data_IF_719385765544
#
_entry.id   IF_719385765544
#
_cell.length_a   1.000
_cell.length_b   1.000
_cell.length_c   1.000
_cell.angle_alpha   90.00
_cell.angle_beta   90.00
_cell.angle_gamma   90.00
#
_symmetry.space_group_name_H-M   'P 1'
#
loop_
_entity.id
_entity.type
_entity.pdbx_description
1 polymer ?
#
# COMPACT_ATOMS: atom_id res chain seq x y z
N UNK A 1 12.68 37.99 71.30
CA UNK A 1 11.86 38.37 71.06
C UNK A 1 12.27 39.95 70.51
N UNK A 2 10.89 40.73 70.14
CA UNK A 2 10.69 42.13 69.91
C UNK A 2 11.37 42.62 68.28
N UNK A 3 10.03 42.39 67.36
CA UNK A 3 10.01 43.36 66.15
C UNK A 3 10.32 44.83 66.70
N UNK A 4 10.02 45.75 65.95
CA UNK A 4 8.90 46.19 65.78
C UNK A 4 9.29 46.61 64.15
N UNK A 5 7.95 47.35 63.15
CA UNK A 5 7.22 47.76 62.49
C UNK A 5 7.76 48.68 61.73
N UNK A 6 7.46 49.17 60.37
CA UNK A 6 7.15 50.42 59.53
C UNK A 6 8.13 51.37 59.57
N UNK A 7 8.54 51.60 57.62
CA UNK A 7 7.35 52.94 57.42
C UNK A 7 7.98 52.84 55.99
N UNK A 8 6.57 53.51 55.10
CA UNK A 8 6.47 53.61 53.52
C UNK A 8 7.51 54.54 53.13
N UNK A 9 8.38 54.71 51.63
CA UNK A 9 8.10 56.02 50.77
C UNK A 9 8.24 55.23 49.38
N UNK A 10 7.13 55.65 48.52
CA UNK A 10 7.72 55.79 47.31
C UNK A 10 8.63 56.65 46.21
N UNK A 11 8.78 55.82 44.74
CA UNK A 11 8.50 56.43 43.65
C UNK A 11 9.71 56.17 42.72
N UNK A 12 8.80 55.98 41.50
CA UNK A 12 9.88 55.60 40.15
C UNK A 12 9.50 54.34 39.66
N UNK A 13 8.58 53.90 39.07
CA UNK A 13 8.22 54.78 37.76
C UNK A 13 9.00 53.94 36.88
N UNK A 14 8.18 52.89 35.97
CA UNK A 14 8.62 53.05 34.53
C UNK A 14 7.74 51.74 33.93
N UNK A 15 6.42 52.41 33.41
CA UNK A 15 5.48 51.59 32.27
C UNK A 15 6.44 50.37 31.27
N UNK A 16 5.56 50.01 31.70
CA UNK A 16 5.62 48.35 30.49
C UNK A 16 4.10 48.44 29.65
N UNK A 17 4.30 48.93 28.08
CA UNK A 17 3.02 48.78 27.72
C UNK A 17 2.89 48.21 26.77
N UNK A 18 2.26 46.63 27.25
CA UNK A 18 1.76 45.94 25.70
C UNK A 18 0.39 44.88 26.70
N UNK A 19 -0.57 45.56 27.41
CA UNK A 19 -1.74 45.44 27.55
C UNK A 19 -3.04 45.18 26.48
N UNK A 20 -3.04 44.84 25.82
CA UNK A 20 -4.74 45.04 24.89
C UNK A 20 -4.66 43.47 24.46
N UNK A 21 -5.82 42.77 25.09
CA UNK A 21 -7.29 42.52 24.68
C UNK A 21 -7.16 42.44 23.42
N UNK A 22 -7.42 41.34 22.48
CA UNK A 22 -8.19 41.05 21.53
C UNK A 22 -8.82 40.06 21.99
N UNK A 23 -10.52 39.77 21.75
CA UNK A 23 -11.99 39.01 21.68
C UNK A 23 -11.66 37.94 20.99
N UNK A 24 -11.45 36.87 21.11
CA UNK A 24 -11.90 35.87 20.07
C UNK A 24 -13.37 36.28 18.88
N UNK A 25 -13.37 36.54 17.58
CA UNK A 25 -14.72 36.26 16.70
C UNK A 25 -15.43 35.12 16.98
N UNK A 26 -16.40 35.40 16.63
CA UNK A 26 -17.48 34.86 16.70
C UNK A 26 -17.35 33.53 15.90
N UNK A 27 -17.63 32.07 15.60
CA UNK A 27 -17.79 30.97 14.62
C UNK A 27 -18.76 31.52 13.86
N UNK A 28 -18.36 31.46 12.76
CA UNK A 28 -19.01 31.78 11.53
C UNK A 28 -19.35 30.08 11.07
N UNK A 29 -20.88 29.93 10.86
CA UNK A 29 -21.05 28.58 10.54
C UNK A 29 -21.46 28.68 8.92
N UNK A 30 -20.32 28.43 8.67
CA UNK A 30 -20.04 28.50 7.03
C UNK A 30 -18.77 27.34 6.66
N UNK A 31 -18.62 26.46 7.57
CA UNK A 31 -17.73 25.74 6.85
C UNK A 31 -17.71 24.49 7.02
N UNK A 32 -19.07 23.91 6.03
CA UNK A 32 -18.84 22.62 6.11
C UNK A 32 -18.10 22.16 5.08
N UNK A 33 -16.36 21.89 5.48
CA UNK A 33 -15.67 21.15 4.50
C UNK A 33 -16.27 19.63 4.59
N UNK A 34 -16.76 19.76 3.49
CA UNK A 34 -16.99 18.06 2.83
C UNK A 34 -15.97 17.39 2.71
N UNK A 35 -16.35 15.77 3.96
CA UNK A 35 -14.67 14.99 3.65
C UNK A 35 -14.95 14.68 2.09
N UNK A 36 -13.41 15.30 1.76
CA UNK A 36 -13.32 14.64 0.53
C UNK A 36 -13.51 12.44 0.72
N UNK A 37 -14.75 12.15 0.42
CA UNK A 37 -14.40 11.01 0.23
C UNK A 37 -13.42 10.61 -0.64
N UNK A 38 -12.42 9.54 -0.30
CA UNK A 38 -11.05 9.71 -1.20
C UNK A 38 -12.43 8.71 -2.67
N UNK A 39 -12.05 9.24 -3.83
CA UNK A 39 -12.79 8.68 -5.19
C UNK A 39 -12.69 7.03 -4.72
N UNK A 40 -12.93 6.16 -4.82
CA UNK A 40 -12.89 4.67 -4.71
C UNK A 40 -12.19 4.41 -5.91
N UNK A 41 -11.02 3.97 -5.98
CA UNK A 41 -10.48 3.49 -7.48
C UNK A 41 -11.04 2.37 -8.09
N UNK A 42 -11.77 1.57 -7.45
CA UNK A 42 -12.88 1.16 -7.81
C UNK A 42 -13.50 1.26 -8.93
N UNK A 43 -14.17 2.45 -9.17
CA UNK A 43 -14.73 3.04 -9.96
C UNK A 43 -14.50 3.33 -11.43
N UNK A 44 -13.00 3.23 -11.38
CA UNK A 44 -12.51 2.59 -13.01
C UNK A 44 -11.99 1.46 -13.71
N UNK A 45 -12.42 0.48 -12.31
CA UNK A 45 -11.91 -1.11 -12.64
C UNK A 45 -13.65 -1.65 -13.07
N UNK A 46 -14.07 -0.82 -12.66
CA UNK A 46 -15.74 -2.01 -13.22
C UNK A 46 -16.50 -2.09 -14.07
N UNK A 47 -15.70 -2.04 -15.00
CA UNK A 47 -15.98 -2.16 -16.62
C UNK A 47 -15.65 -3.72 -17.67
N UNK A 48 -14.48 -4.60 -16.71
CA UNK A 48 -13.78 -5.66 -17.38
C UNK A 48 -14.00 -6.60 -16.46
N UNK A 49 -15.53 -7.21 -16.03
CA UNK A 49 -15.70 -8.79 -16.06
C UNK A 49 -15.26 -9.55 -16.72
N UNK A 50 -14.21 -10.26 -16.61
CA UNK A 50 -13.89 -11.28 -18.10
C UNK A 50 -15.33 -12.34 -17.03
N UNK A 51 -15.83 -13.24 -18.84
CA UNK A 51 -17.11 -14.15 -18.94
C UNK A 51 -16.29 -15.38 -17.71
N UNK A 52 -16.97 -15.72 -16.92
CA UNK A 52 -17.02 -16.62 -15.97
C UNK A 52 -16.82 -18.02 -16.64
N UNK A 53 -15.90 -19.18 -17.06
CA UNK A 53 -15.74 -19.96 -17.65
C UNK A 53 -16.34 -21.05 -16.62
N UNK A 54 -17.37 -21.81 -17.31
CA UNK A 54 -17.92 -22.84 -16.06
C UNK A 54 -16.52 -24.42 -16.38
N UNK A 55 -16.52 -24.82 -15.50
CA UNK A 55 -15.47 -26.36 -15.75
C UNK A 55 -14.59 -26.55 -16.08
N UNK A 56 -13.70 -26.87 -15.19
CA UNK A 56 -12.61 -28.23 -15.40
C UNK A 56 -12.25 -28.49 -13.80
N UNK A 57 -12.47 -29.68 -13.39
CA UNK A 57 -11.99 -29.98 -12.08
C UNK A 57 -10.60 -31.08 -12.03
N UNK A 58 -9.96 -30.37 -13.34
CA UNK A 58 -8.65 -30.89 -13.55
C UNK A 58 -7.47 -30.07 -12.46
N UNK A 59 -7.44 -30.32 -11.27
CA UNK A 59 -6.61 -29.22 -10.93
C UNK A 59 -5.10 -29.22 -11.03
N UNK A 60 -4.73 -28.38 -11.88
CA UNK A 60 -3.15 -28.67 -12.05
C UNK A 60 -2.55 -29.30 -10.97
N UNK A 61 -1.33 -29.94 -11.26
CA UNK A 61 -0.13 -30.34 -10.10
C UNK A 61 0.78 -28.49 -9.53
N UNK A 62 0.76 -27.75 -10.14
CA UNK A 62 0.99 -26.35 -9.84
C UNK A 62 -0.02 -25.26 -8.51
N UNK A 63 -1.54 -25.33 -8.87
CA UNK A 63 -2.57 -25.32 -8.53
C UNK A 63 -2.49 -26.54 -6.58
N UNK A 64 -2.57 -27.93 -6.49
CA UNK A 64 -1.93 -28.49 -5.85
C UNK A 64 -1.10 -27.93 -4.67
N UNK A 65 0.14 -28.11 -5.89
CA UNK A 65 1.42 -28.00 -4.86
C UNK A 65 1.36 -26.07 -4.06
N UNK A 66 0.84 -25.10 -4.60
CA UNK A 66 0.53 -24.05 -3.73
C UNK A 66 -0.27 -23.95 -3.05
N UNK A 67 -1.15 -25.16 -2.98
CA UNK A 67 -2.49 -25.07 -1.68
C UNK A 67 -1.48 -25.32 -0.98
N UNK A 68 -1.13 -26.51 -1.05
CA UNK A 68 -0.44 -26.96 -0.14
C UNK A 68 1.06 -26.34 0.94
N UNK A 69 1.65 -25.38 -0.20
CA UNK A 69 2.62 -24.57 -0.01
C UNK A 69 1.99 -23.88 0.94
N UNK A 70 0.58 -22.98 0.48
CA UNK A 70 -0.26 -21.94 1.29
C UNK A 70 -0.13 -22.58 2.85
N UNK A 71 -0.62 -23.83 3.29
CA UNK A 71 -1.07 -24.49 4.30
C UNK A 71 0.83 -24.27 5.42
N UNK A 72 1.95 -24.30 4.67
CA UNK A 72 2.86 -24.34 5.34
C UNK A 72 3.54 -23.00 5.47
N UNK A 73 2.99 -21.96 4.93
CA UNK A 73 3.59 -20.46 5.21
C UNK A 73 3.23 -20.40 6.37
N UNK A 74 4.04 -19.16 6.90
CA UNK A 74 4.07 -18.56 8.61
C UNK A 74 2.79 -17.50 8.70
N UNK A 75 2.21 -17.40 9.65
CA UNK A 75 0.67 -16.61 9.82
C UNK A 75 1.66 -15.32 10.15
N UNK A 76 1.17 -14.52 9.04
CA UNK A 76 1.12 -13.12 9.05
C UNK A 76 -0.08 -12.51 9.23
N UNK A 77 -0.38 -11.61 10.35
CA UNK A 77 -1.32 -9.92 10.15
C UNK A 77 -0.97 -8.99 8.85
N UNK A 78 -1.92 -8.98 8.13
CA UNK A 78 -1.05 -8.01 7.17
C UNK A 78 -2.12 -6.56 7.87
N UNK A 79 -1.17 -5.64 7.24
CA UNK A 79 -1.52 -4.28 7.22
C UNK A 79 -1.49 -3.57 5.81
N UNK A 80 -2.55 -2.66 5.33
CA UNK A 80 -2.40 -2.06 3.94
C UNK A 80 -2.80 -0.75 4.34
N UNK A 81 -1.93 0.45 3.67
CA UNK A 81 -2.11 1.94 3.93
C UNK A 81 -1.94 2.59 2.52
N UNK A 82 -2.02 3.75 2.16
CA UNK A 82 -1.76 4.24 1.28
C UNK A 82 -0.29 5.33 1.35
N UNK A 83 0.67 4.37 1.15
CA UNK A 83 1.53 5.18 0.95
C UNK A 83 1.99 6.87 0.18
N UNK A 84 1.32 7.59 1.39
CA UNK A 84 1.45 9.36 1.00
C UNK A 84 2.99 9.77 0.99
N UNK A 85 2.88 10.63 -0.08
CA UNK A 85 4.26 11.57 -0.05
C UNK A 85 5.24 11.08 -1.52
N UNK A 86 4.65 10.08 -2.22
CA UNK A 86 6.09 9.37 -3.15
C UNK A 86 4.44 9.62 -4.70
N UNK A 87 5.34 9.87 -5.50
CA UNK A 87 4.75 9.38 -6.71
C UNK A 87 4.45 8.28 -7.27
N UNK A 88 3.18 8.00 -7.07
CA UNK A 88 2.18 6.46 -7.79
C UNK A 88 2.73 6.18 -8.79
N UNK A 89 3.59 4.95 -9.11
CA UNK A 89 4.00 4.91 -10.04
C UNK A 89 2.19 4.41 -11.09
N UNK A 90 1.83 4.15 -10.47
CA UNK A 90 0.24 3.41 -11.61
C UNK A 90 -0.97 4.29 -10.99
N UNK A 91 -0.52 5.93 -11.23
CA UNK A 91 -1.52 6.88 -11.67
C UNK A 91 -2.58 6.44 -12.36
N UNK A 92 -3.53 6.99 -12.11
CA UNK A 92 -4.36 7.70 -10.79
C UNK A 92 -4.37 6.80 -9.68
N UNK A 93 -3.97 5.38 -9.69
CA UNK A 93 -4.21 4.69 -8.36
C UNK A 93 -3.39 5.03 -7.32
N UNK A 94 -3.66 5.14 -6.00
CA UNK A 94 -2.41 5.19 -4.93
C UNK A 94 -1.70 4.15 -5.16
N UNK A 95 -0.37 4.35 -4.55
CA UNK A 95 0.76 3.24 -4.42
C UNK A 95 0.35 3.11 -2.54
N UNK A 96 0.57 1.46 -2.70
CA UNK A 96 -0.28 1.41 -1.15
C UNK A 96 1.00 0.55 -0.75
N UNK A 97 0.90 0.63 0.65
CA UNK A 97 2.07 -0.19 1.12
C UNK A 97 1.63 -1.11 2.29
N UNK A 98 2.04 -2.45 1.88
CA UNK A 98 1.54 -3.61 2.74
C UNK A 98 2.97 -4.10 3.91
N UNK A 99 2.09 -4.31 5.12
CA UNK A 99 3.31 -4.38 6.05
C UNK A 99 2.60 -5.99 6.36
N UNK A 100 3.51 -6.75 6.59
CA UNK A 100 3.40 -7.94 7.70
C UNK A 100 3.89 -7.97 8.95
N UNK A 101 2.78 -8.36 9.73
CA UNK A 101 3.51 -8.87 11.16
C UNK A 101 3.13 -10.00 11.51
N UNK A 102 4.32 -10.32 12.61
CA UNK A 102 4.13 -11.44 13.52
C UNK A 102 2.48 -11.56 14.31
N UNK A 103 1.76 -12.39 14.31
CA UNK A 103 0.64 -12.21 14.68
C UNK A 103 0.94 -12.40 16.12
N UNK A 104 1.74 -12.92 17.29
CA UNK A 104 1.92 -13.05 18.62
C UNK A 104 2.78 -12.37 19.00
N UNK A 105 3.67 -11.64 18.60
CA UNK A 105 4.86 -10.72 18.77
C UNK A 105 4.51 -9.06 18.50
N UNK A 106 3.80 -9.33 17.21
CA UNK A 106 3.75 -8.07 17.01
C UNK A 106 4.87 -7.20 16.17
N UNK A 107 6.29 -8.08 16.04
CA UNK A 107 6.99 -7.59 15.22
C UNK A 107 7.16 -7.63 14.06
N UNK A 108 7.21 -6.31 12.59
CA UNK A 108 7.17 -6.49 11.53
C UNK A 108 8.23 -7.26 10.92
N UNK A 109 7.83 -8.19 9.99
CA UNK A 109 8.22 -9.51 9.76
C UNK A 109 8.85 -9.25 8.41
N UNK A 110 7.50 -8.70 7.37
CA UNK A 110 8.42 -8.35 6.03
C UNK A 110 7.29 -7.04 5.35
N UNK A 111 7.80 -6.42 3.98
CA UNK A 111 6.78 -5.52 3.86
C UNK A 111 6.89 -5.46 2.20
N UNK A 112 6.40 -4.55 1.78
CA UNK A 112 6.14 -4.08 -0.32
C UNK A 112 5.14 -3.34 -0.36
N UNK A 113 5.90 -2.47 -1.39
CA UNK A 113 4.92 -1.57 -2.03
C UNK A 113 4.15 -2.18 -3.26
N UNK A 114 3.41 -2.03 -3.22
CA UNK A 114 1.95 -1.88 -4.56
C UNK A 114 1.50 -1.70 -5.46
N UNK A 115 0.89 -1.35 -6.45
CA UNK A 115 -0.41 -1.08 -7.02
C UNK A 115 -0.55 -1.46 -8.33
N UNK A 116 -2.43 -1.07 -8.31
CA UNK A 116 -3.14 -2.02 -9.40
C UNK A 116 -2.83 -0.81 -10.46
N UNK A 117 -2.39 -1.17 -11.96
CA UNK A 117 -2.26 -0.65 -13.22
C UNK A 117 -3.97 0.22 -13.38
N UNK A 118 -3.91 1.47 -14.14
CA UNK A 118 -4.75 1.55 -14.56
C UNK A 118 -5.95 1.49 -15.10
N UNK A 119 -5.42 -0.02 -15.98
CA UNK A 119 -5.73 -0.68 -16.88
C UNK A 119 -6.51 -1.78 -16.64
N UNK A 120 -6.26 -2.03 -14.77
CA UNK A 120 -6.52 -3.00 -13.97
C UNK A 120 -6.48 -4.42 -14.58
N UNK A 121 -5.57 -4.52 -15.31
CA UNK A 121 -4.95 -5.62 -16.15
C UNK A 121 -4.02 -6.75 -15.15
N UNK A 122 -3.21 -5.99 -14.36
CA UNK A 122 -2.37 -6.50 -13.47
C UNK A 122 -1.56 -5.21 -12.53
N UNK A 123 -0.86 -6.26 -11.62
CA UNK A 123 -0.68 -5.30 -10.01
C UNK A 123 0.53 -5.05 -10.19
N UNK A 124 1.73 -4.20 -9.85
CA UNK A 124 2.63 -3.94 -9.93
C UNK A 124 3.40 -4.29 -8.14
N UNK A 125 4.11 -4.82 -8.47
CA UNK A 125 4.98 -5.05 -6.43
C UNK A 125 6.29 -4.19 -6.45
N UNK A 126 6.96 -3.61 -6.02
CA UNK A 126 8.03 -3.05 -5.99
C UNK A 126 8.53 -3.15 -3.96
N UNK A 127 9.48 -2.40 -3.57
CA UNK A 127 10.12 -2.58 -2.09
C UNK A 127 9.90 -3.94 -1.20
N UNK A 128 10.17 -4.95 -1.89
CA UNK A 128 10.32 -6.19 -1.12
C UNK A 128 10.85 -6.47 -0.17
N UNK A 129 10.68 -6.43 1.06
CA UNK A 129 11.75 -6.67 2.29
C UNK A 129 10.97 -7.43 3.18
N UNK A 130 12.31 -8.25 3.57
CA UNK A 130 12.03 -8.99 4.69
C UNK A 130 13.31 -9.33 5.74
N UNK A 131 13.28 -9.15 6.98
CA UNK A 131 13.31 -8.81 7.93
C UNK A 131 14.73 -9.86 8.31
N UNK A 132 16.19 -9.77 8.11
CA UNK A 132 17.54 -10.43 7.63
C UNK A 132 17.03 -11.66 8.39
N UNK A 133 16.86 -11.81 9.73
CA UNK A 133 16.95 -13.16 10.70
C UNK A 133 15.63 -13.97 9.98
N UNK A 134 14.55 -13.91 9.50
CA UNK A 134 13.44 -14.20 9.15
C UNK A 134 13.69 -14.35 7.71
N UNK A 135 14.46 -14.25 7.17
CA UNK A 135 14.92 -14.77 5.87
C UNK A 135 14.36 -16.44 5.57
N UNK A 136 13.84 -16.51 4.67
CA UNK A 136 13.72 -18.29 3.52
C UNK A 136 13.03 -19.41 4.78
N UNK A 137 12.28 -18.29 5.70
CA UNK A 137 11.30 -18.78 6.62
C UNK A 137 10.08 -18.66 6.06
N UNK A 138 9.97 -18.24 4.49
CA UNK A 138 8.32 -18.00 3.65
C UNK A 138 7.26 -16.66 3.80
N UNK A 139 7.96 -15.87 4.65
CA UNK A 139 7.67 -14.39 4.93
C UNK A 139 7.36 -13.72 3.91
N UNK A 140 8.04 -13.78 2.91
CA UNK A 140 8.27 -13.26 1.36
C UNK A 140 6.99 -13.69 1.02
N UNK A 141 6.90 -14.59 -0.02
CA UNK A 141 5.45 -16.09 -0.06
C UNK A 141 4.40 -15.62 0.38
N UNK A 142 4.60 -15.66 2.03
CA UNK A 142 3.29 -15.65 3.02
C UNK A 142 2.41 -14.03 2.48
N UNK A 143 3.26 -13.03 2.64
CA UNK A 143 3.09 -11.28 2.23
C UNK A 143 2.52 -11.36 0.64
N UNK A 144 2.97 -12.22 -0.18
CA UNK A 144 2.20 -12.01 -1.46
C UNK A 144 1.32 -12.73 -2.06
N UNK A 145 0.81 -13.41 -0.97
CA UNK A 145 0.10 -14.67 -1.32
C UNK A 145 -1.64 -13.60 -0.27
N UNK A 146 -1.03 -12.78 1.11
CA UNK A 146 -2.15 -11.92 1.31
C UNK A 146 -2.32 -10.90 0.52
N UNK A 147 -1.49 -9.97 0.21
CA UNK A 147 -1.46 -8.76 -0.94
C UNK A 147 -2.23 -9.31 -1.91
N UNK A 148 -2.45 -10.54 -3.00
CA UNK A 148 -2.69 -10.78 -3.96
C UNK A 148 -4.01 -11.08 -3.54
N UNK A 149 -4.98 -12.20 -1.81
CA UNK A 149 -6.10 -12.54 -1.74
C UNK A 149 -6.72 -10.73 -1.73
N UNK A 150 -6.14 -10.18 -1.21
CA UNK A 150 -6.41 -8.69 -0.88
C UNK A 150 -6.75 -7.79 -2.05
N UNK A 151 -5.48 -7.51 -3.25
CA UNK A 151 -6.32 -7.50 -4.50
C UNK A 151 -7.53 -7.87 -4.99
N UNK A 152 -7.26 -9.31 -5.16
CA UNK A 152 -8.48 -10.01 -5.39
C UNK A 152 -9.83 -9.83 -4.88
N UNK A 153 -10.17 -9.57 -4.35
CA UNK A 153 -10.79 -8.89 -3.36
C UNK A 153 -11.28 -7.70 -3.85
N UNK A 154 -10.43 -6.77 -4.31
CA UNK A 154 -11.01 -5.40 -4.94
C UNK A 154 -11.23 -5.12 -6.00
N UNK A 155 -10.55 -5.72 -7.12
CA UNK A 155 -10.25 -5.64 -8.52
C UNK A 155 -10.21 -6.89 -9.31
N UNK A 156 -10.36 -8.08 -8.63
CA UNK A 156 -10.76 -9.44 -9.35
C UNK A 156 -8.89 -9.88 -9.35
N UNK A 157 -8.81 -11.23 -9.88
CA UNK A 157 -7.49 -12.16 -10.06
C UNK A 157 -6.81 -11.27 -10.79
N UNK A 158 -5.91 -10.28 -10.25
CA UNK A 158 -4.60 -9.73 -11.30
C UNK A 158 -3.62 -10.63 -11.37
N UNK A 159 -2.42 -11.02 -12.51
CA UNK A 159 -1.42 -11.32 -12.16
C UNK A 159 -0.51 -10.41 -11.71
N UNK A 160 0.94 -10.64 -11.08
CA UNK A 160 1.37 -9.90 -10.06
C UNK A 160 2.81 -9.62 -10.98
N UNK A 161 3.39 -8.30 -11.22
CA UNK A 161 4.35 -8.06 -11.25
C UNK A 161 5.22 -7.19 -10.63
N UNK A 162 6.72 -7.64 -10.58
CA UNK A 162 7.12 -6.96 -10.12
C UNK A 162 8.11 -5.98 -10.57
N UNK A 163 8.73 -5.05 -9.93
CA UNK A 163 9.18 -3.66 -10.45
C UNK A 163 10.36 -3.46 -10.14
N UNK A 164 11.27 -4.45 -10.68
CA UNK A 164 12.84 -4.62 -11.07
C UNK A 164 13.15 -5.48 -9.61
N UNK A 165 13.62 -6.72 -10.64
CA UNK A 165 14.33 -7.69 -9.44
C UNK A 165 15.96 -7.38 -9.59
N UNK A 166 15.72 -7.44 -8.07
CA UNK A 166 17.74 -7.57 -7.49
C UNK A 166 18.22 -9.08 -7.88
N UNK A 167 19.41 -8.95 -8.12
CA UNK A 167 20.36 -10.15 -8.22
C UNK A 167 19.63 -11.24 -7.41
N UNK A 168 20.17 -10.89 -6.24
CA UNK A 168 19.97 -11.53 -5.20
C UNK A 168 18.34 -12.24 -4.68
N UNK A 169 17.76 -11.48 -5.41
CA UNK A 169 15.69 -11.95 -5.33
C UNK A 169 15.66 -12.83 -6.32
N UNK A 170 16.37 -13.37 -7.35
CA UNK A 170 16.21 -13.61 -8.58
C UNK A 170 16.00 -14.88 -8.41
N UNK A 171 16.68 -15.94 -7.55
CA UNK A 171 16.07 -17.24 -7.07
C UNK A 171 14.77 -17.61 -6.60
N UNK A 172 14.28 -16.53 -5.90
CA UNK A 172 12.97 -16.61 -4.87
C UNK A 172 11.95 -16.39 -5.86
N UNK A 173 12.41 -15.46 -7.34
CA UNK A 173 10.91 -14.83 -8.10
C UNK A 173 10.86 -15.61 -9.23
N UNK A 174 12.14 -16.68 -9.39
CA UNK A 174 12.24 -17.74 -10.42
C UNK A 174 11.12 -19.10 -9.79
N UNK A 175 11.66 -18.93 -8.71
CA UNK A 175 10.91 -20.27 -7.41
C UNK A 175 9.30 -19.98 -8.26
N UNK A 176 9.06 -18.47 -7.55
CA UNK A 176 7.47 -18.25 -7.77
C UNK A 176 6.95 -18.12 -8.87
N UNK A 177 7.62 -17.49 -9.62
CA UNK A 177 6.77 -18.01 -11.07
C UNK A 177 7.21 -19.75 -11.56
N UNK A 178 7.71 -20.77 -10.42
CA UNK A 178 7.38 -22.08 -11.00
C UNK A 178 6.10 -22.55 -10.05
N UNK A 179 5.87 -21.89 -8.73
CA UNK A 179 5.08 -22.20 -8.07
C UNK A 179 3.50 -21.39 -8.36
N UNK A 180 3.74 -20.37 -9.11
CA UNK A 180 2.54 -19.65 -8.96
C UNK A 180 1.45 -20.20 -9.72
N UNK A 181 0.50 -20.62 -9.04
CA UNK A 181 -0.84 -21.25 -9.45
C UNK A 181 -1.67 -20.15 -10.26
N UNK A 182 -2.75 -20.36 -11.20
CA UNK A 182 -3.46 -19.38 -11.88
C UNK A 182 -4.08 -18.47 -10.65
N UNK A 183 -4.33 -18.87 -9.33
CA UNK A 183 -4.70 -17.66 -8.66
C UNK A 183 -3.89 -16.72 -8.24
N UNK A 184 -2.33 -16.55 -8.42
CA UNK A 184 -1.18 -16.14 -8.23
C UNK A 184 -0.17 -16.08 -9.49
N UNK A 185 -0.59 -15.36 -10.28
CA UNK A 185 0.06 -15.53 -11.86
C UNK A 185 1.19 -14.48 -11.39
N UNK A 186 2.31 -15.14 -11.41
CA UNK A 186 3.73 -14.21 -11.23
C UNK A 186 3.96 -14.17 -12.66
N UNK A 187 4.41 -12.43 -13.48
CA UNK A 187 5.21 -12.14 -14.41
C UNK A 187 6.73 -12.16 -14.47
N UNK A 188 7.16 -11.29 -15.23
CA UNK A 188 8.44 -11.33 -14.90
C UNK A 188 8.50 -9.78 -14.73
N UNK A 189 9.77 -9.34 -14.21
CA UNK A 189 10.09 -7.86 -13.64
C UNK A 189 9.80 -6.78 -15.11
N UNK A 190 9.42 -5.72 -14.56
CA UNK A 190 9.93 -4.21 -15.63
C UNK A 190 11.24 -3.93 -15.07
N UNK A 191 12.06 -3.81 -16.06
CA UNK A 191 13.66 -3.55 -16.05
C UNK A 191 13.21 -2.01 -16.68
N UNK A 192 14.25 -1.00 -15.80
CA UNK A 192 14.04 0.51 -16.49
C UNK A 192 13.31 1.04 -17.78
N UNK A 193 13.81 0.81 -18.88
CA UNK A 193 13.03 1.00 -20.18
C UNK A 193 11.53 0.17 -20.41
N UNK A 194 11.03 -0.64 -19.58
CA UNK A 194 9.77 -1.00 -19.67
C UNK A 194 9.41 -0.09 -18.78
N UNK A 195 9.60 0.12 -17.99
CA UNK A 195 8.55 0.87 -16.92
C UNK A 195 7.95 2.25 -18.03
N UNK A 196 8.79 2.90 -18.60
CA UNK A 196 8.26 3.51 -19.69
C UNK A 196 7.01 3.53 -20.61
N UNK A 197 7.77 2.49 -21.61
CA UNK A 197 7.08 1.42 -22.02
C UNK A 197 5.32 1.36 -21.36
N UNK A 198 5.41 0.63 -20.59
CA UNK A 198 4.35 0.72 -19.40
C UNK A 198 3.23 1.55 -19.67
N UNK A 199 3.92 2.73 -18.87
CA UNK A 199 3.38 4.02 -19.09
C UNK A 199 2.94 4.32 -20.18
N UNK A 200 3.55 4.33 -21.25
CA UNK A 200 3.27 4.87 -22.43
C UNK A 200 1.62 3.61 -23.42
N UNK A 201 1.88 2.33 -23.16
CA UNK A 201 0.78 1.16 -23.13
C UNK A 201 -0.82 1.94 -21.84
N UNK A 202 -0.90 2.76 -21.16
CA UNK A 202 -1.58 3.27 -20.21
C UNK A 202 -2.08 4.84 -20.99
N UNK A 203 -1.17 4.87 -21.72
CA UNK A 203 -0.93 6.47 -22.33
C UNK A 203 -2.42 5.85 -23.65
N UNK A 204 -2.21 5.22 -23.72
CA UNK A 204 -2.85 5.01 -25.31
C UNK A 204 -4.11 4.95 -25.24
N UNK A 205 -5.19 5.75 -25.61
CA UNK A 205 -6.73 5.59 -25.23
C UNK A 205 -7.03 4.23 -25.94
N UNK A 206 -8.24 3.27 -24.99
CA UNK A 206 -8.72 2.13 -25.19
C UNK A 206 -9.49 2.26 -27.34
N UNK A 207 -8.99 3.07 -27.98
CA UNK A 207 -9.97 3.16 -29.33
C UNK A 207 -10.01 2.17 -29.81
N UNK A 208 -9.27 0.82 -29.51
CA UNK A 208 -9.14 -0.68 -30.10
C UNK A 208 -10.57 -1.37 -29.98
N UNK A 209 -11.25 -1.16 -28.81
CA UNK A 209 -12.09 -1.91 -28.34
C UNK A 209 -13.64 -1.77 -29.20
N UNK A 210 -14.04 -0.72 -30.13
CA UNK A 210 -14.65 -0.87 -30.62
C UNK A 210 -15.07 -0.92 -32.34
N UNK A 211 -14.81 -2.50 -32.55
CA UNK A 211 -14.70 -2.42 -34.05
C UNK A 211 -15.28 -3.89 -34.17
#
# INVERSE_FOLDING_TARGET
MRGPEGHRTAQGGLSSPYSRSQRAPARSPRDRRMPLMPSRPQAICKGQAAPGGLGNWRMNMREWLWRFKRRQLPEIRLQIHERHGMASFVKPHPWMQALAYHPLTGALVARAGYGVGPLCDRFYLGDLHVEPALRRQGYATALLAAVSDHVAAEYGRLPLTPLHETGAARGFWDHMRQLAPKSLPVTRDLRGSEVDEERMRWARPATEAAR
#
